data_IF_692677546691
#
_entry.id   IF_692677546691
#
_cell.length_a   1.000
_cell.length_b   1.000
_cell.length_c   1.000
_cell.angle_alpha   90.00
_cell.angle_beta   90.00
_cell.angle_gamma   90.00
#
_symmetry.space_group_name_H-M   'P 1'
#
loop_
_entity.id
_entity.type
_entity.pdbx_description
1 polymer ?
#
# COMPACT_ATOMS: atom_id res chain seq x y z
N UNK A 1 -22.07 15.86 3.57
CA UNK A 1 -20.84 16.12 4.15
C UNK A 1 -20.63 15.20 3.50
N UNK A 2 -20.18 14.59 2.43
CA UNK A 2 -19.12 13.40 2.47
C UNK A 2 -17.88 13.59 1.14
N UNK A 3 -17.43 14.89 1.09
CA UNK A 3 -16.89 15.59 -0.18
C UNK A 3 -15.12 15.66 0.49
N UNK A 4 -14.72 15.61 1.79
CA UNK A 4 -13.38 16.32 1.97
C UNK A 4 -12.58 15.15 1.65
N UNK A 5 -12.91 13.55 2.11
CA UNK A 5 -11.39 12.68 2.24
C UNK A 5 -11.50 12.20 0.69
N UNK A 6 -12.08 12.45 0.07
CA UNK A 6 -11.54 11.79 -1.27
C UNK A 6 -11.44 13.12 -2.29
N UNK A 7 -11.14 14.68 -2.14
CA UNK A 7 -10.25 15.39 -2.37
C UNK A 7 -8.85 15.33 -1.65
N UNK A 8 -8.61 14.94 -0.10
CA UNK A 8 -7.49 14.65 0.56
C UNK A 8 -6.73 13.89 -0.36
N UNK A 9 -7.28 12.77 -0.29
CA UNK A 9 -6.15 11.35 -0.85
C UNK A 9 -5.94 11.51 -2.45
N UNK A 10 -6.53 12.15 -3.44
CA UNK A 10 -6.21 12.65 -4.72
C UNK A 10 -5.08 13.53 -4.13
N UNK A 11 -5.21 14.24 -3.75
CA UNK A 11 -4.20 15.53 -3.84
C UNK A 11 -2.73 14.75 -2.54
N UNK A 12 -2.79 13.70 -1.55
CA UNK A 12 -1.96 13.02 -1.49
C UNK A 12 -1.22 11.73 -2.57
N UNK A 13 -2.47 11.55 -3.24
CA UNK A 13 -1.43 10.68 -4.33
C UNK A 13 -0.46 11.53 -5.23
N UNK A 14 -1.55 12.70 -5.39
CA UNK A 14 -0.42 13.81 -7.09
C UNK A 14 0.52 13.99 -6.47
N UNK A 15 1.09 14.47 -5.09
CA UNK A 15 1.76 14.82 -4.05
C UNK A 15 2.96 13.38 -3.70
N UNK A 16 2.67 12.72 -3.68
CA UNK A 16 3.33 11.58 -3.76
C UNK A 16 4.16 10.71 -4.66
N UNK A 17 3.07 10.95 -5.91
CA UNK A 17 4.14 10.89 -7.16
C UNK A 17 4.75 11.51 -7.61
N UNK A 18 4.65 12.72 -7.25
CA UNK A 18 5.89 14.24 -7.67
C UNK A 18 7.23 13.61 -6.68
N UNK A 19 6.84 13.57 -5.22
CA UNK A 19 8.02 13.25 -4.97
C UNK A 19 8.76 12.05 -5.02
N UNK A 20 8.16 11.28 -5.04
CA UNK A 20 8.43 9.57 -5.49
C UNK A 20 9.34 9.58 -7.24
N UNK A 21 8.91 10.48 -7.84
CA UNK A 21 9.42 10.75 -9.26
C UNK A 21 10.79 11.79 -9.31
N UNK A 22 10.91 12.76 -8.38
CA UNK A 22 11.88 13.41 -8.18
C UNK A 22 12.70 12.92 -7.15
N UNK A 23 12.71 11.88 -6.74
CA UNK A 23 13.66 11.10 -5.27
C UNK A 23 14.27 9.63 -5.93
N UNK A 24 13.41 8.99 -6.52
CA UNK A 24 13.57 7.89 -7.44
C UNK A 24 13.74 7.50 -9.26
N UNK A 25 15.22 7.25 -9.56
CA UNK A 25 14.88 7.17 -10.85
C UNK A 25 14.04 5.02 -10.84
N UNK A 26 13.41 4.87 -11.97
CA UNK A 26 12.64 3.62 -11.92
C UNK A 26 13.35 2.88 -13.01
N UNK A 27 13.27 1.58 -12.89
CA UNK A 27 12.68 0.88 -12.11
C UNK A 27 13.39 0.50 -10.75
N UNK A 28 12.76 0.87 -9.51
CA UNK A 28 13.59 0.96 -8.14
C UNK A 28 12.38 -0.43 -7.56
N UNK A 29 12.73 -0.36 -6.16
CA UNK A 29 12.58 -1.16 -5.17
C UNK A 29 11.98 -0.38 -3.75
N UNK A 30 10.23 -0.63 -4.30
CA UNK A 30 9.81 0.33 -2.82
C UNK A 30 8.97 -0.45 -1.87
N UNK A 31 9.24 -0.29 -0.45
CA UNK A 31 8.64 -0.62 0.19
C UNK A 31 7.86 -0.46 0.92
N UNK A 32 6.54 -1.08 0.77
CA UNK A 32 5.19 -0.59 1.59
C UNK A 32 4.91 -0.84 2.54
N UNK A 33 4.40 -0.49 3.68
CA UNK A 33 3.95 -0.83 4.88
C UNK A 33 2.30 -0.55 5.13
N UNK A 34 1.66 -2.07 5.42
CA UNK A 34 -0.02 -1.33 5.68
C UNK A 34 0.12 -2.38 6.69
N UNK A 35 -1.11 -1.26 7.37
CA UNK A 35 -1.61 -2.47 8.65
C UNK A 35 -2.64 -2.85 8.69
N UNK A 36 -3.19 -3.96 8.72
CA UNK A 36 -4.74 -4.69 8.58
C UNK A 36 -5.23 -5.23 9.76
N UNK A 37 -6.29 -5.04 9.76
CA UNK A 37 -6.79 -5.91 11.07
C UNK A 37 -6.65 -7.25 10.86
N UNK A 38 -6.47 -8.16 11.98
CA UNK A 38 -6.23 -9.29 12.06
C UNK A 38 -7.49 -10.07 11.70
N UNK A 39 -8.23 -9.81 11.33
CA UNK A 39 -10.06 -10.30 11.27
C UNK A 39 -10.17 -10.09 9.93
N UNK A 40 -10.83 -10.77 9.39
CA UNK A 40 -11.21 -11.08 7.55
C UNK A 40 -10.31 -10.64 6.58
N UNK A 41 -9.43 -11.79 6.69
CA UNK A 41 -8.95 -12.14 4.97
C UNK A 41 -7.83 -11.67 4.46
N UNK A 42 -7.67 -10.29 5.46
CA UNK A 42 -6.84 -8.97 4.63
C UNK A 42 -6.19 -8.72 3.88
N UNK A 43 -5.05 -9.44 5.19
CA UNK A 43 -3.61 -10.29 4.93
C UNK A 43 -3.72 -10.52 3.14
N UNK A 44 -4.54 -11.63 3.24
CA UNK A 44 -4.30 -12.50 1.86
C UNK A 44 -4.81 -11.79 0.69
N UNK A 45 -6.15 -10.98 0.84
CA UNK A 45 -6.27 -10.27 -0.25
C UNK A 45 -4.94 -8.93 -0.32
N UNK A 46 -4.19 -8.21 0.85
CA UNK A 46 -2.98 -7.81 0.44
C UNK A 46 -2.29 -8.37 -0.20
N UNK A 47 -1.64 -9.54 -0.19
CA UNK A 47 -0.74 -10.37 -0.75
C UNK A 47 -1.25 -11.22 -1.87
N UNK A 48 -2.66 -10.91 -2.29
CA UNK A 48 -3.01 -10.82 -4.09
C UNK A 48 -2.70 -10.41 -4.99
N UNK A 49 -3.26 -8.55 -3.87
CA UNK A 49 -3.01 -7.62 -4.93
C UNK A 49 -1.32 -7.44 -5.29
N UNK A 50 -0.86 -8.58 -4.60
CA UNK A 50 1.03 -8.34 -4.95
C UNK A 50 1.17 -9.41 -5.78
N UNK A 51 0.36 -10.37 -5.63
CA UNK A 51 0.66 -12.13 -6.57
C UNK A 51 1.16 -11.32 -8.02
N UNK A 52 2.12 -12.24 -8.22
CA UNK A 52 2.38 -12.05 -9.85
C UNK A 52 3.43 -11.12 -10.23
N UNK A 53 3.62 -10.23 -9.19
CA UNK A 53 4.56 -9.21 -9.57
C UNK A 53 6.17 -9.54 -8.66
N UNK A 54 6.65 -10.27 -8.00
CA UNK A 54 7.34 -11.16 -7.45
C UNK A 54 7.94 -9.86 -6.11
N UNK A 55 7.13 -9.81 -5.59
CA UNK A 55 7.14 -9.24 -4.58
C UNK A 55 6.99 -9.88 -2.70
N UNK A 56 8.23 -9.58 -2.46
CA UNK A 56 8.37 -10.17 -1.37
C UNK A 56 7.00 -9.55 -0.02
N UNK A 57 6.45 -10.26 0.34
CA UNK A 57 5.55 -10.19 1.56
C UNK A 57 6.05 -10.61 2.60
N UNK A 58 6.08 -9.74 3.59
CA UNK A 58 6.25 -10.12 5.12
C UNK A 58 5.05 -9.23 6.15
N UNK A 59 4.45 -10.38 6.53
CA UNK A 59 3.51 -10.43 7.97
C UNK A 59 3.67 -10.50 9.11
N UNK A 60 3.62 -9.76 9.77
CA UNK A 60 4.03 -9.07 11.07
C UNK A 60 2.74 -9.18 12.24
N UNK A 61 2.57 -10.67 12.79
CA UNK A 61 1.50 -10.42 13.63
C UNK A 61 1.31 -9.48 14.74
N UNK A 62 0.74 -8.33 15.46
CA UNK A 62 1.04 -7.95 16.30
C UNK A 62 0.61 -8.51 17.94
N UNK A 63 1.72 -8.16 18.85
CA UNK A 63 1.68 -8.40 19.75
C UNK A 63 0.29 -8.70 20.71
N UNK A 64 -0.42 -8.11 20.38
CA UNK A 64 -2.19 -8.18 21.01
C UNK A 64 -3.18 -9.07 19.78
N UNK A 65 -2.42 -9.76 18.87
CA UNK A 65 -3.13 -9.95 17.54
C UNK A 65 -4.24 -9.16 16.89
N UNK A 66 -4.51 -8.19 17.11
CA UNK A 66 -6.01 -7.40 17.26
C UNK A 66 -5.39 -6.66 15.55
N UNK A 67 -4.13 -6.68 15.11
CA UNK A 67 -3.33 -6.03 13.78
C UNK A 67 -2.11 -6.87 13.13
N UNK A 68 -2.27 -7.18 12.06
CA UNK A 68 -1.11 -7.41 11.36
C UNK A 68 -0.30 -6.72 10.18
N UNK A 69 1.05 -6.23 10.46
CA UNK A 69 1.67 -5.78 9.86
C UNK A 69 1.86 -6.43 8.50
N UNK A 70 1.92 -5.88 7.23
CA UNK A 70 2.44 -6.41 6.27
C UNK A 70 3.12 -5.45 5.57
N UNK A 71 4.37 -5.84 5.29
CA UNK A 71 5.52 -5.53 4.42
C UNK A 71 5.89 -5.57 2.97
N UNK A 72 5.65 -4.95 1.82
CA UNK A 72 5.63 -5.40 0.72
C UNK A 72 6.94 -4.76 0.18
N UNK A 73 7.61 -5.88 -0.70
CA UNK A 73 8.79 -5.44 -1.17
C UNK A 73 8.91 -4.97 -2.39
N UNK A 74 8.98 -4.77 -3.47
CA UNK A 74 8.09 -4.89 -4.82
C UNK A 74 9.30 -3.73 -5.77
N UNK A 75 9.60 -4.32 -6.62
CA UNK A 75 10.40 -3.40 -7.69
C UNK A 75 9.34 -2.68 -8.93
N UNK A 76 8.99 -1.63 -8.52
CA UNK A 76 7.77 -0.39 -9.12
C UNK A 76 8.92 -0.30 -10.54
N UNK A 77 7.67 -0.67 -11.34
CA UNK A 77 8.24 0.71 -12.78
C UNK A 77 8.35 2.17 -13.03
N UNK A 78 7.22 2.71 -12.09
CA UNK A 78 6.72 3.88 -12.26
C UNK A 78 6.35 4.42 -10.89
N UNK A 79 6.05 5.93 -10.25
CA UNK A 79 5.60 6.47 -9.50
C UNK A 79 4.18 5.93 -9.37
N UNK A 80 3.41 6.20 -10.64
CA UNK A 80 2.01 5.57 -11.33
C UNK A 80 1.57 4.34 -10.61
N UNK A 81 2.39 3.28 -10.81
CA UNK A 81 2.07 1.95 -10.20
C UNK A 81 2.08 1.77 -8.93
N UNK A 82 3.13 2.92 -8.07
CA UNK A 82 2.68 2.93 -6.87
C UNK A 82 1.28 3.23 -6.50
N UNK A 83 1.33 4.43 -6.77
CA UNK A 83 -0.33 5.30 -6.57
C UNK A 83 -1.39 4.62 -6.60
N UNK A 84 -1.37 3.56 -8.20
CA UNK A 84 -2.64 2.32 -8.22
C UNK A 84 -2.20 1.77 -7.58
N UNK A 85 -1.55 1.09 -7.22
CA UNK A 85 -1.37 -0.22 -6.26
C UNK A 85 -1.87 0.40 -4.61
N UNK A 86 -1.42 1.73 -4.42
CA UNK A 86 -1.99 1.89 -2.91
C UNK A 86 -3.64 2.46 -2.96
N UNK A 87 -4.20 2.86 -4.40
CA UNK A 87 -5.37 2.73 -4.39
C UNK A 87 -6.55 1.17 -4.37
N UNK A 88 -5.39 0.34 -5.07
CA UNK A 88 -6.50 -1.13 -5.27
C UNK A 88 -6.45 -1.75 -3.55
N UNK A 89 -5.27 -1.27 -2.92
CA UNK A 89 -5.72 -1.98 -1.70
C UNK A 89 -6.31 -1.10 -0.40
N UNK A 90 -6.01 0.31 -0.50
CA UNK A 90 -7.02 1.10 -0.14
C UNK A 90 -8.55 0.90 0.02
N UNK A 91 -8.93 -0.32 -0.94
CA UNK A 91 -10.43 -0.78 -0.91
C UNK A 91 -10.50 -1.69 -0.11
N UNK A 92 -9.27 -2.20 1.14
CA UNK A 92 -9.45 -3.07 2.13
C UNK A 92 -10.23 -2.41 2.98
N UNK A 93 -11.14 -2.87 3.36
CA UNK A 93 -11.72 -2.26 5.18
C UNK A 93 -10.72 -2.17 6.05
N UNK A 94 -10.79 -1.07 6.34
CA UNK A 94 -9.82 -0.89 7.67
C UNK A 94 -7.91 -1.25 7.26
N UNK A 95 -7.53 -1.22 6.43
CA UNK A 95 -6.15 -0.79 6.00
C UNK A 95 -5.82 -0.03 6.38
N UNK A 96 -4.80 0.61 6.87
CA UNK A 96 -4.15 1.43 6.92
C UNK A 96 -2.15 1.37 6.70
N UNK A 97 -1.96 2.93 5.43
CA UNK A 97 -0.80 2.69 5.32
C UNK A 97 0.14 3.64 5.73
N UNK A 98 1.30 3.43 5.82
CA UNK A 98 2.17 3.96 6.82
C UNK A 98 3.47 4.61 5.34
#
# INVERSE_FOLDING_TARGET
MENDKEKNTAEFYERLKVELDNSNTWPAEYLYKFIVPSVDDNVERVEKAFDSMGAVIKTTKSKTGKFTSVSVDVTMHSADQVISKYKEVSTIEGIVSL
#
